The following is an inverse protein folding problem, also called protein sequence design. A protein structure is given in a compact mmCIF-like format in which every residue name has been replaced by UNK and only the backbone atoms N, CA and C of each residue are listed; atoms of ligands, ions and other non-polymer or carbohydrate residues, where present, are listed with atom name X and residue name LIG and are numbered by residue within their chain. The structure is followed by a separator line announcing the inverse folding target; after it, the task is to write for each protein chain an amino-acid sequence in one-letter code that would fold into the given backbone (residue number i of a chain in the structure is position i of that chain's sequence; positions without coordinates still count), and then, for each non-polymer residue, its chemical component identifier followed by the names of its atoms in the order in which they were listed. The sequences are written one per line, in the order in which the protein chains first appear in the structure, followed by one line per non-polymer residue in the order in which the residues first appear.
data_IF_549187334756
#
_entry.id   IF_549187334756
#
_cell.length_a   1.000
_cell.length_b   1.000
_cell.length_c   1.000
_cell.angle_alpha   90.00
_cell.angle_beta   90.00
_cell.angle_gamma   90.00
#
_symmetry.space_group_name_H-M   'P 1'
#
loop_
_entity.id
_entity.type
_entity.pdbx_description
1 polymer ?
#
# COMPACT_ATOMS: atom_id res chain seq x y z
N UNK A 1 28.15 90.76 21.62
CA UNK A 1 28.01 89.95 20.39
C UNK A 1 28.04 88.61 20.47
N UNK A 2 27.08 87.84 20.94
CA UNK A 2 26.79 86.40 21.06
C UNK A 2 27.01 85.49 20.28
N UNK A 3 27.90 84.74 20.11
CA UNK A 3 28.19 83.73 19.13
C UNK A 3 26.69 82.67 19.57
N UNK A 4 26.21 82.21 18.41
CA UNK A 4 24.78 81.18 18.02
C UNK A 4 25.88 80.04 18.17
N UNK A 5 25.22 79.26 19.46
CA UNK A 5 25.52 77.70 19.79
C UNK A 5 25.04 76.73 18.39
N UNK A 6 26.10 76.34 17.73
CA UNK A 6 26.13 75.39 17.02
C UNK A 6 25.59 73.48 17.65
N UNK A 7 25.29 73.38 18.58
CA UNK A 7 25.29 72.35 19.20
C UNK A 7 23.66 72.00 19.04
N UNK A 8 22.56 72.68 18.85
CA UNK A 8 21.43 72.45 18.62
C UNK A 8 21.12 71.94 16.87
N UNK A 9 22.06 71.93 16.13
CA UNK A 9 21.70 71.96 14.26
C UNK A 9 21.92 70.00 14.40
N UNK A 10 22.88 70.02 14.96
CA UNK A 10 23.29 68.18 15.17
C UNK A 10 22.51 67.12 15.55
N UNK A 11 21.91 67.71 17.03
CA UNK A 11 20.89 66.74 17.38
C UNK A 11 19.37 66.49 16.71
N UNK A 12 19.39 68.07 16.11
CA UNK A 12 18.07 67.89 15.18
C UNK A 12 18.33 67.28 14.21
N UNK A 13 19.86 67.18 13.44
CA UNK A 13 19.79 66.24 11.95
C UNK A 13 20.08 64.29 12.56
N UNK A 14 20.35 63.99 14.13
CA UNK A 14 20.25 62.88 14.23
C UNK A 14 18.82 62.27 14.78
N UNK A 15 17.88 63.02 14.94
CA UNK A 15 16.87 63.12 15.60
C UNK A 15 15.57 62.89 14.10
N UNK A 16 16.20 63.57 12.98
CA UNK A 16 15.37 63.34 11.51
C UNK A 16 15.53 62.09 10.94
N UNK A 17 17.61 61.33 10.91
CA UNK A 17 17.96 60.31 10.71
C UNK A 17 17.05 59.38 11.10
N UNK A 18 16.87 59.37 12.70
CA UNK A 18 16.12 58.34 13.65
C UNK A 18 14.71 58.22 13.20
N UNK A 19 14.34 59.09 12.84
CA UNK A 19 12.67 58.94 12.18
C UNK A 19 12.65 58.34 11.11
N UNK A 20 13.37 58.56 10.11
CA UNK A 20 13.53 58.04 8.68
C UNK A 20 13.46 56.87 8.90
N UNK A 21 14.73 56.19 9.52
CA UNK A 21 15.23 54.62 9.55
C UNK A 21 14.02 53.76 9.96
N UNK A 22 12.81 54.53 11.47
CA UNK A 22 12.19 54.03 12.00
C UNK A 22 10.96 53.65 10.78
N UNK A 23 10.45 54.92 10.03
CA UNK A 23 9.85 55.10 9.00
C UNK A 23 9.88 53.76 8.01
N UNK A 24 11.27 53.69 7.33
CA UNK A 24 11.48 52.74 6.13
C UNK A 24 11.37 50.92 7.19
N UNK A 25 11.82 51.20 8.01
CA UNK A 25 11.06 49.79 9.03
C UNK A 25 10.07 49.37 8.91
N UNK A 26 9.00 50.24 9.28
CA UNK A 26 7.68 50.23 9.65
C UNK A 26 7.33 49.84 7.99
N UNK A 27 7.63 50.99 6.76
CA UNK A 27 6.81 50.52 5.76
C UNK A 27 7.67 49.10 5.16
N UNK A 28 8.54 48.64 5.46
CA UNK A 28 9.18 47.24 5.44
C UNK A 28 8.65 46.34 4.91
N UNK A 29 8.20 46.70 7.00
CA UNK A 29 7.41 45.15 7.82
C UNK A 29 5.75 45.18 7.20
N UNK A 30 5.53 46.18 6.98
CA UNK A 30 3.85 46.06 6.43
C UNK A 30 4.05 45.77 4.68
N UNK A 31 4.59 45.99 4.31
CA UNK A 31 4.90 45.08 2.72
C UNK A 31 5.20 43.56 3.70
N UNK A 32 6.07 43.44 4.02
CA UNK A 32 6.21 41.79 4.05
C UNK A 32 4.84 41.12 4.80
N UNK A 33 4.23 41.65 6.07
CA UNK A 33 2.86 41.25 6.57
C UNK A 33 2.16 41.11 4.84
N UNK A 34 2.19 42.38 4.23
CA UNK A 34 0.86 42.44 3.02
C UNK A 34 1.13 41.22 2.26
N UNK A 35 2.30 40.54 1.62
CA UNK A 35 2.90 39.75 0.91
C UNK A 35 2.31 38.33 1.84
N UNK A 36 2.38 38.38 2.83
CA UNK A 36 2.34 36.80 3.65
C UNK A 36 0.60 36.61 3.52
N UNK A 37 -0.06 37.47 3.94
CA UNK A 37 -1.48 37.63 3.50
C UNK A 37 -2.11 37.41 2.10
N UNK A 38 -1.48 37.66 0.93
CA UNK A 38 -2.04 37.94 -0.13
C UNK A 38 -1.54 36.06 -0.48
N UNK A 39 -0.71 35.78 0.15
CA UNK A 39 0.20 34.64 -0.28
C UNK A 39 -0.73 33.69 0.74
N UNK A 40 -1.47 33.82 1.47
CA UNK A 40 -2.21 33.09 2.49
C UNK A 40 -3.88 33.09 2.31
N UNK A 41 -4.32 34.09 1.09
CA UNK A 41 -5.57 34.15 1.12
C UNK A 41 -5.64 33.33 -0.18
N UNK A 42 -4.78 33.58 -1.26
CA UNK A 42 -4.29 32.57 -2.53
C UNK A 42 -4.64 31.12 -2.41
N UNK A 43 -3.55 30.93 -1.20
CA UNK A 43 -3.46 29.66 -0.48
C UNK A 43 -4.81 28.62 0.00
N UNK A 44 -5.59 29.49 0.40
CA UNK A 44 -7.10 29.26 1.00
C UNK A 44 -8.57 29.41 -0.04
N UNK A 45 -8.39 30.25 -1.02
CA UNK A 45 -8.79 30.46 -1.95
C UNK A 45 -9.03 29.74 -3.03
N UNK A 46 -7.29 29.09 -3.63
CA UNK A 46 -7.40 27.90 -4.89
C UNK A 46 -6.60 27.20 -4.55
N UNK A 47 -5.89 26.59 -3.32
CA UNK A 47 -5.33 25.30 -2.88
C UNK A 47 -5.80 24.36 -2.08
N UNK A 48 -6.86 25.10 -1.55
CA UNK A 48 -7.61 24.37 0.07
C UNK A 48 -8.57 23.80 -1.23
N UNK A 49 -9.22 24.58 -1.65
CA UNK A 49 -10.56 23.88 -2.62
C UNK A 49 -9.99 22.88 -3.79
N UNK A 50 -8.83 22.94 -4.24
CA UNK A 50 -8.44 22.02 -5.40
C UNK A 50 -7.99 20.59 -4.22
N UNK A 51 -7.60 20.76 -3.57
CA UNK A 51 -7.04 19.52 -2.54
C UNK A 51 -8.05 18.80 -2.25
N UNK A 52 -8.85 19.58 -1.85
CA UNK A 52 -10.30 18.96 -0.72
C UNK A 52 -11.04 18.00 -2.18
N UNK A 53 -10.65 19.13 -3.39
CA UNK A 53 -11.67 18.08 -4.61
C UNK A 53 -10.49 17.17 -4.88
N UNK A 54 -9.68 16.94 -4.83
CA UNK A 54 -8.71 16.03 -5.46
C UNK A 54 -8.30 14.67 -4.27
N UNK A 55 -8.89 15.07 -2.95
CA UNK A 55 -9.12 13.92 -2.03
C UNK A 55 -10.54 13.53 -1.94
N UNK A 56 -11.47 14.00 -2.48
CA UNK A 56 -12.84 13.88 -2.67
C UNK A 56 -12.81 12.73 -4.11
N UNK A 57 -12.11 13.24 -5.20
CA UNK A 57 -12.48 12.46 -6.24
C UNK A 57 -11.65 10.71 -5.84
N UNK A 58 -10.71 10.88 -5.23
CA UNK A 58 -9.62 9.71 -4.50
C UNK A 58 -10.24 9.29 -3.81
N UNK A 59 -11.26 9.86 -2.48
CA UNK A 59 -11.43 8.51 -1.67
C UNK A 59 -13.12 7.92 -2.37
N UNK A 60 -13.83 8.78 -3.78
CA UNK A 60 -14.72 7.99 -4.21
C UNK A 60 -14.15 7.04 -5.31
N UNK A 61 -12.95 7.27 -5.71
CA UNK A 61 -12.36 6.22 -6.29
C UNK A 61 -12.10 5.11 -5.70
N UNK A 62 -11.38 5.51 -4.63
CA UNK A 62 -11.11 4.30 -3.28
C UNK A 62 -12.16 3.57 -3.09
N UNK A 63 -13.85 4.47 -2.54
CA UNK A 63 -15.12 3.51 -2.24
C UNK A 63 -15.21 2.81 -3.69
N UNK A 64 -15.45 3.27 -4.72
CA UNK A 64 -15.34 2.83 -5.61
C UNK A 64 -14.51 0.95 -6.34
N UNK A 65 -13.35 1.33 -6.19
CA UNK A 65 -12.47 0.07 -5.89
C UNK A 65 -12.63 -0.79 -4.65
N UNK A 66 -13.30 -0.36 -3.54
CA UNK A 66 -13.46 -1.17 -2.50
C UNK A 66 -14.76 -1.91 -2.75
N UNK A 67 -15.75 -1.09 -2.71
CA UNK A 67 -16.94 -1.88 -3.41
C UNK A 67 -16.98 -2.85 -4.27
N UNK A 68 -16.08 -2.44 -5.32
CA UNK A 68 -16.05 -3.66 -6.85
C UNK A 68 -14.62 -4.77 -6.08
N UNK A 69 -14.22 -4.47 -5.36
CA UNK A 69 -13.31 -5.53 -4.50
C UNK A 69 -14.11 -6.33 -3.39
N UNK A 70 -15.21 -5.85 -2.93
CA UNK A 70 -16.11 -6.52 -2.13
C UNK A 70 -16.81 -7.24 -2.78
N UNK A 71 -17.80 -7.06 -3.63
CA UNK A 71 -18.38 -7.44 -4.76
C UNK A 71 -18.21 -8.97 -5.73
N UNK A 72 -16.97 -8.47 -5.75
CA UNK A 72 -15.96 -9.22 -6.87
C UNK A 72 -15.17 -10.01 -5.97
N UNK A 73 -14.66 -10.40 -4.67
CA UNK A 73 -13.57 -11.40 -4.23
C UNK A 73 -14.10 -11.51 -2.86
N UNK A 74 -15.02 -11.11 -1.95
CA UNK A 74 -15.09 -11.15 -0.52
C UNK A 74 -16.33 -12.09 -0.08
N UNK A 75 -17.62 -11.69 -0.84
CA UNK A 75 -18.43 -12.53 -0.47
C UNK A 75 -18.79 -14.00 -1.29
N UNK A 76 -18.07 -14.00 -2.09
CA UNK A 76 -18.47 -15.27 -3.07
C UNK A 76 -17.70 -16.79 -2.65
N UNK A 77 -16.53 -16.47 -1.69
CA UNK A 77 -16.47 -17.81 -1.31
C UNK A 77 -16.76 -18.31 0.31
N UNK A 78 -17.62 -19.28 0.46
CA UNK A 78 -17.93 -20.04 1.74
C UNK A 78 -16.95 -20.74 2.03
N UNK A 79 -16.19 -21.99 1.11
CA UNK A 79 -15.33 -22.56 1.35
C UNK A 79 -14.25 -22.49 0.64
N UNK A 80 -13.03 -22.01 1.44
CA UNK A 80 -11.73 -21.66 1.13
C UNK A 80 -10.93 -22.88 0.14
N UNK A 81 -11.35 -24.23 0.71
CA UNK A 81 -11.05 -25.43 0.27
C UNK A 81 -11.48 -25.44 -0.90
N UNK A 82 -12.41 -25.53 -1.62
CA UNK A 82 -13.49 -25.52 -2.23
C UNK A 82 -12.41 -25.07 -3.85
N UNK A 83 -12.25 -23.59 -3.33
CA UNK A 83 -11.87 -22.54 -4.08
C UNK A 83 -10.15 -22.85 -4.55
N UNK A 84 -9.81 -22.99 -3.50
CA UNK A 84 -8.37 -23.50 -3.71
C UNK A 84 -8.40 -24.79 -4.95
N UNK A 85 -9.53 -25.74 -4.69
CA UNK A 85 -9.42 -27.14 -5.56
C UNK A 85 -9.62 -26.06 -7.10
N UNK A 86 -10.46 -26.01 -7.31
CA UNK A 86 -10.99 -24.97 -8.69
C UNK A 86 -9.86 -24.25 -9.33
N UNK A 87 -9.13 -23.38 -8.40
CA UNK A 87 -8.21 -22.54 -8.90
C UNK A 87 -6.56 -23.68 -9.38
N UNK A 88 -6.36 -24.60 -8.63
CA UNK A 88 -5.27 -25.78 -9.14
C UNK A 88 -6.02 -26.57 -10.09
N UNK A 89 -7.30 -26.66 -10.53
CA UNK A 89 -7.82 -27.39 -11.79
C UNK A 89 -8.00 -26.19 -13.31
N UNK A 90 -7.56 -25.23 -12.83
CA UNK A 90 -7.53 -23.91 -13.97
C UNK A 90 -6.50 -24.79 -14.98
N UNK A 91 -7.42 -24.23 -16.54
CA UNK A 91 -6.46 -24.48 -17.84
C UNK A 91 -4.87 -23.96 -17.73
N UNK A 92 -4.63 -22.76 -17.18
CA UNK A 92 -4.10 -21.99 -16.89
C UNK A 92 -2.66 -22.58 -16.24
N UNK A 93 -2.79 -23.16 -14.93
CA UNK A 93 -2.30 -23.65 -14.06
C UNK A 93 -1.79 -25.49 -14.31
N UNK A 94 -2.58 -25.87 -14.56
CA UNK A 94 -2.62 -27.65 -14.39
C UNK A 94 -1.80 -28.03 -13.82
N UNK A 95 -2.38 -27.49 -12.24
CA UNK A 95 -1.57 -28.65 -11.53
C UNK A 95 -2.33 -29.99 -11.15
N UNK A 96 -3.62 -30.01 -11.59
CA UNK A 96 -4.88 -31.03 -11.77
C UNK A 96 -4.86 -31.31 -10.40
N UNK A 97 -5.01 -32.66 -10.21
CA UNK A 97 -5.54 -33.27 -8.32
C UNK A 97 -4.79 -32.84 -7.15
N UNK A 98 -5.34 -32.30 -6.78
CA UNK A 98 -4.47 -31.31 -4.95
C UNK A 98 -4.95 -32.10 -4.26
N UNK A 99 -4.49 -32.14 -2.63
CA UNK A 99 -5.16 -32.51 -1.51
C UNK A 99 -4.32 -31.50 -0.35
N UNK A 100 -5.72 -31.00 -0.09
CA UNK A 100 -5.76 -29.54 0.65
C UNK A 100 -6.65 -30.11 2.01
N UNK A 101 -5.32 -29.85 3.18
CA UNK A 101 -5.58 -30.09 4.27
C UNK A 101 -5.72 -28.88 5.45
N UNK A 102 -6.77 -28.35 5.75
CA UNK A 102 -6.43 -27.59 7.02
C UNK A 102 -6.07 -27.53 7.99
N UNK A 103 -5.30 -26.75 8.42
CA UNK A 103 -5.14 -26.48 9.97
C UNK A 103 -5.96 -25.93 11.00
N UNK A 104 -5.27 -26.10 12.09
CA UNK A 104 -6.06 -25.17 12.92
C UNK A 104 -6.24 -23.94 12.70
N UNK A 105 -7.76 -23.15 13.26
CA UNK A 105 -7.39 -21.44 12.79
C UNK A 105 -7.11 -21.40 13.89
N UNK A 106 -6.15 -20.37 13.89
CA UNK A 106 -5.70 -19.50 14.82
C UNK A 106 -5.83 -17.90 14.79
N UNK A 107 -6.03 -17.19 16.34
CA UNK A 107 -6.17 -16.02 15.74
C UNK A 107 -5.16 -14.81 16.76
N UNK A 108 -3.88 -13.81 15.75
CA UNK A 108 -3.12 -13.63 16.05
C UNK A 108 -3.22 -12.21 16.41
N UNK A 109 -4.10 -11.73 16.13
CA UNK A 109 -5.10 -10.38 16.64
C UNK A 109 -6.39 -10.45 17.01
N UNK A 110 -6.82 -9.89 17.87
CA UNK A 110 -8.35 -9.94 18.68
C UNK A 110 -8.81 -9.56 17.17
N UNK A 111 -10.10 -10.20 16.70
CA UNK A 111 -10.95 -10.27 15.97
C UNK A 111 -10.74 -10.49 14.76
N UNK A 112 -9.44 -10.78 14.23
CA UNK A 112 -8.98 -11.34 13.11
C UNK A 112 -8.46 -13.14 13.61
N UNK A 113 -9.10 -14.20 12.49
CA UNK A 113 -8.82 -15.88 12.65
C UNK A 113 -8.06 -15.92 11.14
N UNK A 114 -7.11 -16.57 11.47
CA UNK A 114 -6.08 -16.81 10.37
C UNK A 114 -6.01 -18.58 10.40
N UNK A 115 -6.35 -18.96 8.48
CA UNK A 115 -6.56 -20.25 8.63
C UNK A 115 -5.72 -20.17 7.48
N UNK A 116 -5.00 -21.91 8.13
CA UNK A 116 -3.79 -22.28 7.32
C UNK A 116 -4.15 -23.24 6.32
N UNK A 117 -4.15 -23.44 5.19
CA UNK A 117 -3.91 -24.70 4.39
C UNK A 117 -3.12 -25.31 3.79
N UNK A 118 -2.61 -26.72 3.69
CA UNK A 118 -1.36 -27.02 3.34
C UNK A 118 -2.00 -27.87 1.89
N UNK A 119 -1.54 -27.41 1.05
CA UNK A 119 -1.71 -28.00 -0.63
C UNK A 119 -0.36 -28.80 -1.08
N UNK A 120 -0.93 -29.71 -1.37
CA UNK A 120 0.32 -31.02 -1.96
C UNK A 120 -0.74 -31.30 -3.67
N UNK A 121 0.20 -31.84 -4.71
CA UNK A 121 -0.08 -32.68 -5.32
C UNK A 121 -0.41 -34.41 -5.07
N UNK A 122 -1.96 -34.30 -5.74
CA UNK A 122 -2.51 -35.84 -5.37
C UNK A 122 -1.31 -36.78 -6.00
N UNK A 123 -1.00 -37.24 -6.80
CA UNK A 123 0.11 -37.90 -6.94
C UNK A 123 1.59 -37.02 -7.17
N UNK A 124 2.20 -38.35 -6.39
CA UNK A 124 3.62 -37.73 -6.02
C UNK A 124 4.44 -38.24 -7.51
N UNK A 125 4.24 -39.18 -8.14
CA UNK A 125 4.89 -39.22 -9.48
C UNK A 125 5.15 -38.50 -10.63
N UNK A 126 3.58 -37.27 -10.32
CA UNK A 126 3.70 -36.74 -11.64
C UNK A 126 4.62 -35.09 -10.95
N UNK A 127 5.92 -34.95 -11.55
CA UNK A 127 6.17 -33.92 -11.61
C UNK A 127 5.69 -32.56 -12.45
N UNK A 128 5.97 -31.41 -11.35
CA UNK A 128 5.61 -30.35 -12.22
C UNK A 128 6.76 -28.98 -12.34
N UNK A 129 6.30 -28.52 -13.23
CA UNK A 129 6.97 -27.41 -14.07
C UNK A 129 7.39 -26.07 -12.94
N UNK A 130 8.01 -26.01 -12.91
CA UNK A 130 8.36 -24.59 -11.73
C UNK A 130 6.98 -23.54 -12.20
N UNK A 131 7.24 -23.04 -13.41
CA UNK A 131 6.42 -21.69 -13.83
C UNK A 131 5.36 -22.49 -13.96
N UNK A 132 4.46 -23.30 -13.63
CA UNK A 132 3.16 -23.73 -13.30
C UNK A 132 2.56 -23.70 -12.00
N UNK A 133 3.76 -23.62 -10.93
CA UNK A 133 3.88 -23.85 -9.71
C UNK A 133 3.95 -22.21 -9.52
N UNK A 134 4.54 -21.74 -9.63
CA UNK A 134 4.58 -19.64 -10.06
C UNK A 134 3.09 -19.46 -10.08
N UNK A 135 2.48 -20.18 -11.26
CA UNK A 135 1.46 -19.30 -11.93
C UNK A 135 -0.02 -19.67 -11.17
N UNK A 136 0.41 -20.63 -10.64
CA UNK A 136 -0.55 -21.41 -9.25
C UNK A 136 -0.92 -20.00 -8.09
N UNK A 137 0.38 -20.21 -7.59
CA UNK A 137 0.86 -19.05 -6.66
C UNK A 137 0.24 -17.87 -6.97
N UNK A 138 0.62 -17.51 -8.16
CA UNK A 138 0.63 -16.01 -8.37
C UNK A 138 -1.39 -15.56 -9.01
N UNK A 139 -1.96 -17.11 -8.93
CA UNK A 139 -3.10 -17.05 -9.23
C UNK A 139 -4.30 -16.50 -7.99
N UNK A 140 -3.22 -17.69 -6.85
CA UNK A 140 -4.30 -17.28 -5.42
C UNK A 140 -3.73 -16.25 -5.02
N UNK A 141 -2.88 -15.57 -4.74
CA UNK A 141 -2.60 -14.12 -4.63
C UNK A 141 -3.62 -13.19 -5.50
N UNK A 142 -3.64 -13.12 -6.72
CA UNK A 142 -4.09 -12.03 -7.53
C UNK A 142 -5.14 -12.29 -7.44
N UNK A 143 -6.27 -13.45 -7.21
CA UNK A 143 -7.99 -13.47 -7.30
C UNK A 143 -8.13 -13.58 -5.61
N UNK A 144 -7.48 -13.12 -4.90
CA UNK A 144 -8.28 -13.25 -3.49
C UNK A 144 -6.91 -12.47 -2.85
N UNK A 145 -7.88 -11.22 -2.20
CA UNK A 145 -7.16 -10.79 -1.04
C UNK A 145 -6.99 -10.99 0.52
N UNK A 146 -7.75 -12.06 0.52
CA UNK A 146 -7.73 -12.76 2.13
C UNK A 146 -6.40 -13.98 1.59
N UNK A 147 -6.26 -14.52 0.94
CA UNK A 147 -5.43 -15.85 1.14
C UNK A 147 -4.01 -15.34 0.63
N UNK A 148 -3.00 -15.61 1.36
CA UNK A 148 -1.50 -15.21 0.98
C UNK A 148 -0.59 -16.83 1.01
N UNK A 149 0.03 -16.57 0.38
CA UNK A 149 1.31 -18.18 0.33
C UNK A 149 2.17 -17.41 0.91
N UNK A 150 2.28 -18.41 2.12
CA UNK A 150 3.14 -18.04 3.70
C UNK A 150 4.13 -19.15 3.43
N UNK A 151 4.46 -20.15 2.33
CA UNK A 151 5.10 -21.07 2.61
C UNK A 151 5.24 -21.88 1.46
N UNK A 152 6.76 -21.93 0.70
CA UNK A 152 6.38 -22.60 -0.23
C UNK A 152 7.41 -24.06 -0.36
N UNK A 153 7.49 -25.05 -0.56
CA UNK A 153 8.90 -25.91 -0.39
C UNK A 153 8.47 -26.57 -1.70
N UNK A 154 9.96 -26.87 -2.76
CA UNK A 154 9.94 -27.74 -3.77
C UNK A 154 11.09 -28.63 -3.84
N UNK A 155 10.64 -30.03 -3.77
CA UNK A 155 12.24 -30.64 -3.64
C UNK A 155 11.87 -31.69 -5.53
N UNK A 156 13.25 -32.25 -6.23
CA UNK A 156 13.02 -33.29 -7.01
C UNK A 156 12.86 -34.33 -6.11
N UNK A 157 12.03 -35.39 -6.78
CA UNK A 157 11.78 -36.88 -6.48
C UNK A 157 12.67 -37.72 -7.28
N UNK A 158 13.32 -38.41 -6.31
CA UNK A 158 14.49 -39.17 -7.06
C UNK A 158 15.26 -38.78 -7.26
N UNK A 159 16.99 -39.83 -7.24
CA UNK A 159 17.91 -39.65 -8.02
C UNK A 159 17.81 -39.14 -9.47
N UNK A 160 18.71 -37.96 -10.30
CA UNK A 160 18.14 -37.93 -11.55
C UNK A 160 18.96 -38.88 -12.37
N UNK A 161 18.45 -39.36 -13.24
CA UNK A 161 19.17 -40.05 -14.34
C UNK A 161 20.32 -39.19 -15.04
N UNK A 162 21.20 -40.07 -15.57
CA UNK A 162 22.41 -39.04 -16.37
C UNK A 162 21.50 -38.00 -17.32
N UNK A 163 20.31 -38.79 -18.11
CA UNK A 163 20.35 -38.18 -19.72
C UNK A 163 18.73 -37.31 -18.99
N UNK A 164 18.32 -37.40 -17.55
CA UNK A 164 17.73 -36.32 -17.03
C UNK A 164 17.55 -34.76 -16.99
N UNK A 165 18.87 -34.51 -16.77
CA UNK A 165 19.43 -32.78 -16.47
C UNK A 165 18.45 -32.09 -17.34
N UNK A 166 17.44 -32.12 -18.00
CA UNK A 166 16.86 -31.06 -18.93
C UNK A 166 15.20 -31.07 -18.34
N UNK A 167 15.07 -31.98 -17.31
CA UNK A 167 13.90 -31.73 -16.99
C UNK A 167 13.06 -31.08 -15.70
N UNK A 168 12.42 -29.90 -16.06
CA UNK A 168 12.41 -29.15 -15.01
C UNK A 168 11.24 -29.64 -13.99
N UNK A 169 11.13 -30.75 -13.82
CA UNK A 169 9.87 -31.46 -12.89
C UNK A 169 10.10 -31.69 -11.23
N UNK A 170 9.70 -31.13 -10.73
CA UNK A 170 9.28 -30.98 -9.35
C UNK A 170 8.48 -31.31 -8.48
N UNK A 171 8.24 -31.71 -7.27
CA UNK A 171 7.29 -32.06 -6.24
C UNK A 171 6.89 -30.52 -5.39
N UNK A 172 5.91 -30.19 -4.95
CA UNK A 172 6.01 -29.29 -4.49
C UNK A 172 4.95 -29.38 -2.84
N UNK A 173 5.01 -28.52 -2.24
CA UNK A 173 4.12 -28.24 -1.18
C UNK A 173 4.06 -26.88 -0.80
N UNK A 174 3.08 -26.18 -0.76
CA UNK A 174 2.54 -24.67 -0.98
C UNK A 174 1.56 -24.16 0.53
N UNK A 175 1.96 -23.87 1.64
CA UNK A 175 0.81 -23.19 2.67
C UNK A 175 0.61 -22.07 2.13
N UNK A 176 -0.77 -21.76 2.61
CA UNK A 176 -1.89 -20.99 2.13
C UNK A 176 -2.32 -20.26 3.31
N UNK A 177 -2.28 -19.10 3.66
CA UNK A 177 -3.07 -18.44 4.92
C UNK A 177 -3.89 -17.35 4.42
N UNK A 178 -5.33 -17.90 4.47
CA UNK A 178 -6.80 -17.42 5.05
C UNK A 178 -6.80 -16.12 6.15
N UNK A 179 -6.81 -15.18 5.99
CA UNK A 179 -7.32 -14.51 6.71
C UNK A 179 -8.91 -13.72 6.66
N UNK A 180 -9.63 -13.96 8.06
CA UNK A 180 -11.20 -13.44 7.94
C UNK A 180 -11.20 -12.39 9.17
N UNK A 181 -12.28 -11.56 9.53
CA UNK A 181 -12.35 -11.13 10.08
C UNK A 181 -13.48 -11.97 11.10
N UNK A 182 -13.31 -12.51 12.37
CA UNK A 182 -13.88 -12.99 13.44
C UNK A 182 -15.41 -12.42 13.32
N UNK A 183 -16.23 -13.70 13.37
CA UNK A 183 -17.99 -13.34 13.57
C UNK A 183 -18.85 -13.24 12.24
N UNK A 184 -17.67 -13.66 11.06
CA UNK A 184 -18.64 -13.75 9.72
C UNK A 184 -18.63 -15.04 9.28
N UNK A 185 -19.84 -15.73 9.79
CA UNK A 185 -20.17 -17.42 9.16
C UNK A 185 -21.25 -17.10 8.20
#
# INVERSE_FOLDING_TARGET
MSKPTTSSSRMTRWFLIGVVVVSCGLTATGFMLHGRRVDLQDALERRVPDLARELQVNARRYSRLYDEAEGAGLTGQKDPQTYLRELAKNKDVVMGATDITGQPKTSPIKGVVDEKFLIRPQSRDRGFMRVNVANFMHLIEQRSRRMRVTKVRMWREGKPRENEYGNDRWSWEIEVTSRQKEGVQ
#
